data_IF_325148914692
#
_entry.id   IF_325148914692
#
_cell.length_a   1.000
_cell.length_b   1.000
_cell.length_c   1.000
_cell.angle_alpha   90.00
_cell.angle_beta   90.00
_cell.angle_gamma   90.00
#
_symmetry.space_group_name_H-M   'P 1'
#
loop_
_entity.id
_entity.type
_entity.pdbx_description
1 polymer ?
#
# COMPACT_ATOMS: atom_id res chain seq x y z
N UNK A 1 -15.26 -37.50 -6.89
CA UNK A 1 -15.64 -36.59 -5.71
C UNK A 1 -16.27 -36.89 -4.84
N UNK A 2 -16.47 -37.43 -3.56
CA UNK A 2 -16.56 -37.94 -2.51
C UNK A 2 -17.00 -36.50 -1.35
N UNK A 3 -18.25 -36.44 -1.55
CA UNK A 3 -19.13 -35.01 -0.54
C UNK A 3 -19.11 -35.52 0.92
N UNK A 4 -18.43 -36.69 1.03
CA UNK A 4 -18.22 -36.96 2.58
C UNK A 4 -17.09 -36.85 3.42
N UNK A 5 -15.97 -36.47 2.27
CA UNK A 5 -14.42 -36.56 2.11
C UNK A 5 -14.35 -34.40 3.05
N UNK A 6 -13.78 -34.61 3.83
CA UNK A 6 -13.17 -33.47 4.26
C UNK A 6 -12.50 -32.67 3.73
N UNK A 7 -12.56 -31.51 3.19
CA UNK A 7 -11.78 -30.36 2.44
C UNK A 7 -10.12 -31.01 3.22
N UNK A 8 -8.88 -31.08 2.24
CA UNK A 8 -7.59 -30.92 2.67
C UNK A 8 -6.84 -29.29 2.86
N UNK A 9 -7.90 -28.31 2.71
CA UNK A 9 -7.66 -26.76 2.84
C UNK A 9 -7.30 -26.84 4.06
N UNK A 10 -5.87 -26.43 4.42
CA UNK A 10 -5.25 -25.81 5.35
C UNK A 10 -5.78 -24.25 5.90
N UNK A 11 -7.27 -24.28 6.75
CA UNK A 11 -7.08 -22.91 6.94
C UNK A 11 -6.66 -22.33 8.35
N UNK A 12 -5.45 -21.49 7.91
CA UNK A 12 -4.72 -21.37 8.92
C UNK A 12 -5.36 -19.96 9.44
N UNK A 13 -5.58 -19.59 10.37
CA UNK A 13 -5.96 -18.19 11.01
C UNK A 13 -4.96 -17.73 11.81
N UNK A 14 -5.23 -16.08 11.80
CA UNK A 14 -4.60 -15.24 12.73
C UNK A 14 -4.80 -13.89 12.75
N UNK A 15 -4.28 -13.42 13.39
CA UNK A 15 -4.75 -11.64 13.46
C UNK A 15 -3.91 -10.44 13.19
N UNK A 16 -4.11 -9.91 12.49
CA UNK A 16 -3.75 -7.98 11.95
C UNK A 16 -3.75 -7.37 13.16
N UNK A 17 -2.72 -7.05 13.64
CA UNK A 17 -2.54 -5.92 15.10
C UNK A 17 -1.83 -4.47 13.91
N UNK A 18 -2.66 -3.75 14.26
CA UNK A 18 -1.35 -1.83 13.80
C UNK A 18 -0.41 -2.21 14.94
N UNK A 19 0.65 -1.95 14.80
CA UNK A 19 2.04 -1.16 15.52
C UNK A 19 1.94 0.16 15.90
N UNK A 20 1.54 1.11 16.92
CA UNK A 20 2.26 2.75 16.58
C UNK A 20 3.27 2.93 15.15
N UNK A 21 2.96 4.30 15.10
CA UNK A 21 3.81 4.94 13.93
C UNK A 21 5.73 4.62 14.54
N UNK A 22 5.72 5.38 15.74
CA UNK A 22 7.15 5.36 15.87
C UNK A 22 7.97 3.73 16.25
N UNK A 23 7.00 2.63 16.56
CA UNK A 23 7.62 1.30 16.52
C UNK A 23 7.69 0.80 15.42
N UNK A 24 6.93 1.31 14.03
CA UNK A 24 7.25 0.73 12.73
C UNK A 24 8.59 1.55 12.43
N UNK A 25 9.11 2.46 12.55
CA UNK A 25 10.23 3.19 12.53
C UNK A 25 11.44 2.51 13.07
N UNK A 26 11.21 2.51 14.64
CA UNK A 26 12.36 1.12 15.24
C UNK A 26 12.72 0.21 14.45
N UNK A 27 11.80 -0.60 13.70
CA UNK A 27 11.51 -1.56 13.00
C UNK A 27 12.34 -1.15 11.25
N UNK A 28 12.90 -0.21 11.43
CA UNK A 28 13.52 0.17 10.07
C UNK A 28 12.23 0.64 8.86
N UNK A 29 11.20 0.77 9.36
CA UNK A 29 10.89 1.42 8.52
C UNK A 29 10.65 2.65 7.99
N UNK A 30 10.42 3.22 6.79
CA UNK A 30 10.98 4.60 6.65
C UNK A 30 10.14 5.73 7.10
N UNK A 31 10.21 6.25 8.25
CA UNK A 31 9.70 7.17 9.21
C UNK A 31 10.04 8.57 9.03
N UNK A 32 11.07 8.82 8.18
CA UNK A 32 11.90 9.64 8.47
C UNK A 32 11.45 10.75 7.34
N UNK A 33 10.43 10.74 6.81
CA UNK A 33 10.06 11.41 5.43
C UNK A 33 8.65 12.39 5.62
N UNK A 34 9.40 13.51 5.53
CA UNK A 34 8.76 14.97 6.20
C UNK A 34 7.78 15.36 4.10
N UNK A 35 8.88 14.82 3.46
CA UNK A 35 8.14 15.30 2.16
C UNK A 35 7.40 14.01 1.22
N UNK A 36 6.73 14.77 0.96
CA UNK A 36 5.89 13.55 -0.34
C UNK A 36 6.58 13.98 -1.60
N UNK A 37 7.47 13.63 -2.25
CA UNK A 37 7.59 13.79 -3.31
C UNK A 37 7.76 11.86 -4.30
N UNK A 38 8.15 12.03 -5.44
CA UNK A 38 8.35 10.94 -6.40
C UNK A 38 9.02 9.68 -6.12
N UNK A 39 9.92 10.36 -5.19
CA UNK A 39 10.72 9.12 -4.54
C UNK A 39 10.55 8.37 -3.10
N UNK A 40 9.35 9.66 -2.38
CA UNK A 40 8.64 8.62 -1.12
C UNK A 40 7.44 7.65 -1.90
N UNK A 41 7.28 8.33 -2.98
CA UNK A 41 6.46 6.69 -3.22
C UNK A 41 6.65 5.89 -3.86
N UNK A 42 7.42 5.58 -4.60
CA UNK A 42 8.50 4.53 -4.91
C UNK A 42 8.73 3.70 -3.58
N UNK A 43 9.56 4.41 -2.14
CA UNK A 43 10.38 3.55 -1.36
C UNK A 43 9.16 3.17 -0.33
N UNK A 44 8.17 3.92 -0.37
CA UNK A 44 6.60 3.46 0.27
C UNK A 44 6.28 2.26 -0.28
N UNK A 45 6.32 2.26 -1.64
CA UNK A 45 5.52 1.33 -2.48
C UNK A 45 6.77 -0.36 -2.26
N UNK A 46 7.76 0.01 -2.39
CA UNK A 46 8.66 -1.14 -2.23
C UNK A 46 8.74 -1.84 -1.00
N UNK A 47 8.54 -0.62 -0.31
CA UNK A 47 8.63 -1.60 1.47
C UNK A 47 6.99 -1.85 2.13
N UNK A 48 6.04 -1.91 0.95
CA UNK A 48 4.79 -2.81 1.10
C UNK A 48 3.82 -1.60 1.84
N UNK A 49 4.26 -0.81 2.36
CA UNK A 49 3.68 0.86 2.62
C UNK A 49 2.96 1.51 1.41
N UNK A 50 1.96 0.46 1.19
CA UNK A 50 0.63 1.20 -0.24
C UNK A 50 -0.47 2.06 0.21
N UNK A 51 -0.98 1.88 1.91
CA UNK A 51 -1.39 3.39 1.81
C UNK A 51 -0.85 4.27 1.86
N UNK A 52 0.62 4.81 2.06
CA UNK A 52 1.54 5.75 2.77
C UNK A 52 1.39 6.28 1.34
N UNK A 53 1.86 5.05 0.58
CA UNK A 53 2.24 5.62 -0.78
C UNK A 53 1.11 6.33 -2.28
N UNK A 54 -0.14 5.69 -1.70
CA UNK A 54 -0.85 6.10 -2.03
C UNK A 54 -1.34 7.65 -1.60
N UNK A 55 -1.32 7.69 -0.38
CA UNK A 55 -1.71 9.18 0.08
C UNK A 55 -0.69 10.17 -0.49
N UNK A 56 0.60 10.13 -0.22
CA UNK A 56 1.45 11.01 -0.76
C UNK A 56 0.87 11.14 -2.25
N UNK A 57 0.83 9.86 -3.53
CA UNK A 57 0.30 10.18 -4.60
C UNK A 57 -0.72 11.16 -4.45
N UNK A 58 -1.81 10.89 -4.20
CA UNK A 58 -2.77 11.71 -4.15
C UNK A 58 -2.69 12.94 -3.49
N UNK A 59 -1.47 13.43 -2.34
CA UNK A 59 -1.71 14.74 -2.21
C UNK A 59 -0.39 15.39 -3.02
N UNK A 60 0.69 14.73 -3.73
CA UNK A 60 1.33 15.16 -5.48
C UNK A 60 -0.02 16.05 -6.32
N UNK A 61 -1.00 15.16 -6.62
CA UNK A 61 -2.02 15.12 -7.75
C UNK A 61 -2.54 16.11 -7.23
N UNK A 62 -3.11 16.55 -6.07
CA UNK A 62 -3.32 17.95 -5.50
C UNK A 62 -2.34 19.33 -5.81
N UNK A 63 -0.91 18.97 -5.44
CA UNK A 63 -0.21 20.40 -5.43
C UNK A 63 0.16 20.39 -6.85
N UNK A 64 0.69 19.65 -7.71
CA UNK A 64 1.42 19.18 -8.82
C UNK A 64 0.77 19.96 -9.92
N UNK A 65 1.55 20.25 -11.24
CA UNK A 65 0.96 20.51 -12.12
C UNK A 65 1.16 19.17 -13.37
N UNK A 66 2.05 18.22 -13.24
CA UNK A 66 2.27 17.18 -13.72
C UNK A 66 0.88 16.23 -13.65
N UNK A 67 -0.60 16.00 -13.78
CA UNK A 67 -1.56 15.57 -13.20
C UNK A 67 -2.00 14.11 -13.87
N UNK A 68 -1.66 14.58 -15.35
CA UNK A 68 -1.76 13.06 -16.29
C UNK A 68 -0.30 11.90 -15.94
N UNK A 69 0.72 12.43 -15.59
CA UNK A 69 1.61 11.36 -15.04
C UNK A 69 1.31 11.05 -13.84
N UNK A 70 1.03 11.54 -12.94
CA UNK A 70 1.26 10.94 -11.64
C UNK A 70 -0.11 10.25 -11.49
N UNK A 71 -1.32 10.69 -12.24
CA UNK A 71 -2.42 9.68 -12.04
C UNK A 71 -2.51 8.26 -13.16
N UNK A 72 -1.38 8.08 -14.01
CA UNK A 72 -1.09 6.68 -13.95
C UNK A 72 -0.26 6.02 -13.50
N UNK A 73 0.68 6.54 -12.71
CA UNK A 73 1.30 6.40 -11.26
C UNK A 73 0.05 5.71 -10.07
N UNK A 74 -0.98 5.86 -10.10
CA UNK A 74 -2.13 5.74 -9.12
C UNK A 74 -2.51 4.38 -9.47
N UNK A 75 -2.63 4.69 -10.76
CA UNK A 75 -4.06 3.67 -11.50
C UNK A 75 -2.96 2.07 -11.18
N UNK A 76 -1.88 2.23 -11.63
CA UNK A 76 -0.76 1.14 -11.73
C UNK A 76 -0.51 1.01 -10.36
N UNK A 77 -0.18 1.86 -8.90
CA UNK A 77 -0.18 1.46 -7.70
C UNK A 77 -1.40 0.64 -7.38
N UNK A 78 -2.25 1.65 -7.57
CA UNK A 78 -4.25 0.64 -7.54
C UNK A 78 -4.02 -0.87 -7.92
N UNK A 79 -3.84 -1.01 -8.85
CA UNK A 79 -3.43 -2.57 -9.79
C UNK A 79 -2.64 -3.07 -8.86
N UNK A 80 -1.50 -3.09 -8.39
CA UNK A 80 -1.01 -3.82 -7.98
C UNK A 80 -1.10 -3.80 -6.36
N UNK A 81 -1.34 -3.02 -5.65
CA UNK A 81 -1.81 -3.07 -4.29
C UNK A 81 -3.16 -3.95 -4.12
N UNK A 82 -3.85 -4.30 -5.13
CA UNK A 82 -5.55 -5.07 -5.57
C UNK A 82 -6.32 -4.33 -4.77
N UNK A 83 -6.46 -2.78 -4.69
CA UNK A 83 -7.06 -1.64 -4.41
C UNK A 83 -7.86 -1.05 -5.78
N UNK A 84 -9.16 -1.27 -5.79
CA UNK A 84 -10.35 -0.82 -6.38
C UNK A 84 -11.04 0.33 -6.20
N UNK A 85 -10.99 1.96 -6.72
CA UNK A 85 -11.33 2.30 -6.16
C UNK A 85 -13.09 2.67 -6.80
N UNK A 86 -14.41 3.01 -6.25
CA UNK A 86 -15.40 3.28 -6.66
C UNK A 86 -15.33 4.30 -8.08
N UNK A 87 -16.02 4.23 -8.93
CA UNK A 87 -16.03 4.89 -10.22
C UNK A 87 -17.58 5.51 -9.99
#
# INVERSE_FOLDING_TARGET
MDPDEPSRDIVAGGTIERIPYSEACSLGMPCTWTSCDRDAIYRYSESGLWYDAIACLLDLITYEGDKQSLERMLHHLLKQSGVNLPT
#
